data_IF_263128043820
#
_entry.id   IF_263128043820
#
_cell.length_a   1.000
_cell.length_b   1.000
_cell.length_c   1.000
_cell.angle_alpha   90.00
_cell.angle_beta   90.00
_cell.angle_gamma   90.00
#
_symmetry.space_group_name_H-M   'P 1'
#
loop_
_entity.id
_entity.type
_entity.pdbx_description
1 polymer ?
#
# COMPACT_ATOMS: atom_id res chain seq x y z
N UNK A 1 0.57 23.67 6.46
CA UNK A 1 1.35 23.43 5.53
C UNK A 1 0.29 21.99 5.22
N UNK A 2 -0.02 22.77 3.44
CA UNK A 2 -0.45 21.89 2.66
C UNK A 2 0.39 20.28 2.79
N UNK A 3 -0.46 19.17 2.41
CA UNK A 3 0.51 17.86 2.05
C UNK A 3 1.23 18.18 0.62
N UNK A 4 2.32 17.69 0.12
CA UNK A 4 2.85 17.55 -0.92
C UNK A 4 2.26 16.55 -1.95
N UNK A 5 2.14 17.78 -2.90
CA UNK A 5 0.86 16.59 -3.91
C UNK A 5 1.79 15.52 -4.91
N UNK A 6 1.28 14.65 -4.12
CA UNK A 6 1.59 13.17 -4.35
C UNK A 6 0.96 12.38 -5.99
N UNK A 7 1.64 11.99 -6.65
CA UNK A 7 1.36 11.44 -8.18
C UNK A 7 0.58 10.42 -7.87
N UNK A 8 -0.59 10.05 -8.65
CA UNK A 8 -1.69 9.44 -7.94
C UNK A 8 -0.62 7.97 -8.61
N UNK A 9 -0.08 7.86 -9.72
CA UNK A 9 1.15 7.19 -10.33
C UNK A 9 2.10 6.60 -8.99
N UNK A 10 2.25 7.53 -7.93
CA UNK A 10 2.71 6.94 -6.98
C UNK A 10 1.95 6.08 -5.67
N UNK A 11 0.90 6.24 -5.53
CA UNK A 11 0.28 5.87 -4.79
C UNK A 11 -0.07 4.27 -5.50
N UNK A 12 -0.26 4.02 -6.91
CA UNK A 12 -0.86 2.76 -7.38
C UNK A 12 0.43 1.81 -7.59
N UNK A 13 1.87 2.38 -7.71
CA UNK A 13 2.87 1.85 -7.15
C UNK A 13 3.25 1.13 -6.32
N UNK A 14 2.40 2.13 -4.83
CA UNK A 14 2.57 1.52 -3.35
C UNK A 14 1.79 0.20 -3.64
N UNK A 15 0.42 0.56 -3.69
CA UNK A 15 -0.62 -0.18 -3.87
C UNK A 15 -0.42 -1.86 -3.95
N UNK A 16 0.12 -1.65 -5.37
CA UNK A 16 0.96 -2.98 -6.11
C UNK A 16 1.94 -3.44 -5.32
N UNK A 17 3.14 -2.91 -4.84
CA UNK A 17 3.86 -3.40 -4.07
C UNK A 17 3.06 -4.04 -2.61
N UNK A 18 2.25 -4.06 -2.48
CA UNK A 18 1.45 -4.11 -1.00
C UNK A 18 1.25 -5.28 -1.04
N UNK A 19 0.20 -5.28 -2.24
CA UNK A 19 -0.28 -6.62 -3.28
C UNK A 19 0.50 -7.85 -3.05
N UNK A 20 1.56 -7.48 -3.93
CA UNK A 20 2.59 -8.68 -4.16
C UNK A 20 3.02 -9.14 -3.13
N UNK A 21 3.54 -8.62 -1.79
CA UNK A 21 3.98 -8.61 -0.65
C UNK A 21 2.73 -10.07 -0.19
N UNK A 22 1.26 -9.33 0.35
CA UNK A 22 0.47 -9.58 1.21
C UNK A 22 -0.64 -10.61 0.57
N UNK A 23 -0.94 -10.56 -1.05
CA UNK A 23 -1.59 -11.48 -1.78
C UNK A 23 -1.29 -12.10 -2.71
N UNK A 24 -0.07 -12.19 -3.14
CA UNK A 24 0.56 -13.14 -3.98
C UNK A 24 1.49 -13.79 -3.34
N UNK A 25 2.11 -13.36 -2.33
CA UNK A 25 3.40 -14.01 -1.52
C UNK A 25 4.72 -13.82 -1.91
N UNK A 26 5.13 -12.84 -2.39
CA UNK A 26 6.42 -12.44 -3.06
C UNK A 26 6.94 -12.26 -2.04
N UNK A 27 8.57 -12.19 -1.98
CA UNK A 27 9.24 -11.91 -1.18
C UNK A 27 9.49 -10.40 -1.61
N UNK A 28 10.00 -9.41 -0.99
CA UNK A 28 10.43 -8.10 -0.91
C UNK A 28 11.74 -8.14 -1.95
N UNK A 29 13.01 -8.70 -1.73
CA UNK A 29 13.43 -9.01 -2.92
C UNK A 29 12.62 -9.23 -4.45
N UNK A 30 11.97 -9.94 -4.65
CA UNK A 30 11.33 -10.13 -5.83
C UNK A 30 10.61 -8.98 -6.86
N UNK A 31 9.79 -8.68 -5.23
CA UNK A 31 8.93 -7.54 -5.55
C UNK A 31 10.06 -5.89 -5.63
N UNK A 32 11.58 -5.76 -5.45
CA UNK A 32 12.15 -4.93 -5.45
C UNK A 32 12.68 -5.11 -7.01
N UNK A 33 13.03 -6.25 -7.39
CA UNK A 33 13.88 -6.53 -9.20
C UNK A 33 12.42 -6.03 -10.46
N UNK A 34 11.36 -6.31 -9.63
CA UNK A 34 9.98 -5.85 -10.47
C UNK A 34 9.93 -4.33 -10.35
N UNK A 35 10.64 -3.44 -9.06
CA UNK A 35 9.91 -2.18 -9.25
C UNK A 35 11.24 -1.19 -9.59
N UNK A 36 12.24 -2.07 -9.99
CA UNK A 36 14.04 -1.33 -10.28
C UNK A 36 14.17 -0.60 -8.47
N UNK A 37 13.98 -1.14 -7.60
CA UNK A 37 14.17 -0.67 -6.19
C UNK A 37 14.70 -1.64 -5.37
N UNK A 38 15.68 -1.62 -4.47
CA UNK A 38 16.15 -2.39 -3.37
C UNK A 38 15.18 -3.18 -2.53
N UNK A 39 15.58 -4.16 -2.07
CA UNK A 39 14.93 -4.82 -0.94
C UNK A 39 14.50 -4.32 0.13
N UNK A 40 15.43 -3.35 0.78
CA UNK A 40 15.25 -2.55 1.82
C UNK A 40 14.05 -1.02 1.69
N UNK A 41 14.20 -0.82 0.22
CA UNK A 41 13.07 0.43 -0.15
C UNK A 41 11.37 -0.39 0.04
N UNK A 42 11.46 -1.41 -0.28
CA UNK A 42 10.41 -2.07 -0.32
C UNK A 42 10.04 -2.82 1.18
N UNK A 43 10.43 -3.53 2.11
CA UNK A 43 10.45 -3.34 3.42
C UNK A 43 9.92 -1.93 4.12
N UNK A 44 10.61 -1.14 4.02
CA UNK A 44 10.48 0.40 4.47
C UNK A 44 9.23 0.82 4.15
N UNK A 45 8.69 0.68 2.51
CA UNK A 45 7.29 0.74 2.01
C UNK A 45 6.17 0.36 3.14
N UNK A 46 6.26 -1.28 3.09
CA UNK A 46 5.88 -2.18 3.99
C UNK A 46 5.19 -1.84 5.14
N UNK A 47 6.44 -1.29 6.10
CA UNK A 47 6.19 -0.82 7.54
C UNK A 47 5.62 0.62 7.50
N UNK A 48 5.80 1.10 6.69
CA UNK A 48 5.29 2.35 6.83
C UNK A 48 3.71 2.71 6.89
N UNK A 49 3.21 1.40 6.31
CA UNK A 49 1.94 1.23 5.96
C UNK A 49 1.13 0.56 7.00
N UNK A 50 1.79 -0.25 7.53
CA UNK A 50 1.64 -1.17 9.01
C UNK A 50 1.87 -0.30 10.16
N UNK A 51 2.71 0.42 10.38
CA UNK A 51 3.00 1.55 11.08
C UNK A 51 1.81 2.40 11.24
N UNK A 52 1.20 3.16 10.24
CA UNK A 52 0.48 3.97 10.06
C UNK A 52 -0.53 4.25 11.14
N UNK A 53 -0.92 5.04 11.78
CA UNK A 53 -1.51 5.49 13.00
C UNK A 53 -2.75 6.51 12.12
N UNK A 54 -4.12 5.93 11.21
CA UNK A 54 -4.74 6.72 10.92
C UNK A 54 -6.07 7.00 11.64
N UNK A 55 -6.26 8.13 11.72
CA UNK A 55 -7.67 8.45 12.27
C UNK A 55 -9.12 7.58 11.97
N UNK A 56 -9.45 7.08 12.31
CA UNK A 56 -10.94 6.44 12.07
C UNK A 56 -11.99 7.17 11.14
N UNK A 57 -11.79 7.47 10.17
CA UNK A 57 -12.56 8.84 9.45
C UNK A 57 -13.75 8.13 8.89
N UNK A 58 -14.64 6.47 9.65
CA UNK A 58 -15.55 6.20 9.68
C UNK A 58 -16.44 6.87 9.47
N UNK A 59 -17.84 7.13 8.81
CA UNK A 59 -18.52 7.60 8.24
C UNK A 59 -20.01 7.25 8.91
N UNK A 60 -20.03 5.63 9.02
CA UNK A 60 -20.68 4.81 9.40
C UNK A 60 -20.44 3.76 9.76
N UNK A 61 -19.84 3.62 11.25
CA UNK A 61 -19.06 1.92 11.67
C UNK A 61 -19.78 1.28 11.74
N UNK A 62 -20.70 1.21 11.63
CA UNK A 62 -21.88 -0.17 11.64
C UNK A 62 -21.62 -0.55 9.80
N UNK A 63 -21.29 -0.31 8.74
CA UNK A 63 -20.98 -0.50 7.61
C UNK A 63 -19.66 -1.11 7.99
N UNK A 64 -19.58 -2.67 8.28
CA UNK A 64 -18.06 -3.47 8.02
C UNK A 64 -18.35 -3.53 6.47
N UNK A 65 -18.54 -2.61 5.54
CA UNK A 65 -18.37 -2.35 4.21
C UNK A 65 -16.46 -3.15 3.62
N UNK A 66 -16.50 -4.24 4.69
CA UNK A 66 -15.09 -5.05 3.93
C UNK A 66 -15.57 -5.77 2.92
N UNK A 67 -14.89 -5.21 1.85
CA UNK A 67 -13.90 -6.31 0.74
C UNK A 67 -13.99 -4.74 -0.16
N UNK A 68 -12.99 -3.78 -0.55
CA UNK A 68 -12.70 -3.38 -1.52
C UNK A 68 -11.70 -4.87 -1.63
N UNK A 69 -11.98 -5.08 -3.58
CA UNK A 69 -12.14 -6.37 -3.69
C UNK A 69 -10.62 -6.17 -3.64
N UNK A 70 -9.63 -7.56 -4.30
CA UNK A 70 -8.32 -7.02 -4.88
C UNK A 70 -7.94 -6.66 -6.01
N UNK A 71 -7.29 -5.43 -5.95
CA UNK A 71 -6.36 -4.46 -6.74
C UNK A 71 -7.61 -3.50 -7.05
N UNK A 72 -8.56 -3.23 -6.17
CA UNK A 72 -9.89 -1.83 -6.46
C UNK A 72 -9.11 -0.74 -6.90
N UNK A 73 -8.03 -0.05 -6.71
CA UNK A 73 -7.82 0.91 -7.17
C UNK A 73 -7.12 1.11 -8.12
N UNK A 74 -7.32 0.26 -9.22
CA UNK A 74 -7.34 0.27 -10.80
C UNK A 74 -8.77 0.62 -11.19
#
# INVERSE_FOLDING_TARGET
MSAPDIPRSSDERLLMMLDLREAEGLTAKEVGERFGVSKSAVLGAVSRVLKAEVPCACTKPENQDGAMGRRWWK
#
